data_IF_227573757917
#
_entry.id   IF_227573757917
#
_cell.length_a   1.000
_cell.length_b   1.000
_cell.length_c   1.000
_cell.angle_alpha   90.00
_cell.angle_beta   90.00
_cell.angle_gamma   90.00
#
_symmetry.space_group_name_H-M   'P 1'
#
loop_
_entity.id
_entity.type
_entity.pdbx_description
1 polymer ?
#
# COMPACT_ATOMS: atom_id res chain seq x y z
N UNK A 1 28.88 -22.29 -35.12
CA UNK A 1 28.36 -23.75 -35.46
C UNK A 1 27.18 -24.22 -35.70
N UNK A 2 26.94 -24.96 -36.77
CA UNK A 2 25.57 -25.18 -37.25
C UNK A 2 24.60 -26.40 -36.28
N UNK A 3 23.93 -26.13 -35.62
CA UNK A 3 22.88 -27.12 -34.79
C UNK A 3 22.46 -28.30 -35.99
N UNK A 4 22.55 -29.31 -35.19
CA UNK A 4 21.51 -30.77 -36.28
C UNK A 4 20.34 -30.29 -36.24
N UNK A 5 20.12 -30.93 -37.87
CA UNK A 5 18.58 -30.62 -38.67
C UNK A 5 17.56 -30.95 -37.41
N UNK A 6 17.84 -32.02 -36.73
CA UNK A 6 16.72 -32.13 -35.76
C UNK A 6 16.46 -31.08 -34.32
N UNK A 7 18.00 -30.51 -34.45
CA UNK A 7 17.13 -29.89 -32.82
C UNK A 7 16.31 -28.00 -33.30
N UNK A 8 16.97 -27.86 -34.81
CA UNK A 8 15.63 -26.59 -35.45
C UNK A 8 14.07 -27.20 -35.40
N UNK A 9 13.55 -28.05 -35.91
CA UNK A 9 12.76 -29.38 -35.58
C UNK A 9 12.18 -29.20 -34.62
N UNK A 10 13.13 -29.28 -33.40
CA UNK A 10 11.90 -29.50 -32.09
C UNK A 10 11.54 -28.03 -31.55
N UNK A 11 12.53 -27.04 -31.75
CA UNK A 11 11.95 -25.87 -31.20
C UNK A 11 11.13 -25.28 -32.30
N UNK A 12 10.82 -25.92 -33.33
CA UNK A 12 9.39 -25.34 -34.07
C UNK A 12 8.39 -26.13 -33.69
N UNK A 13 8.64 -27.49 -33.60
CA UNK A 13 7.95 -27.85 -32.49
C UNK A 13 7.12 -28.00 -31.48
N UNK A 14 7.97 -27.29 -30.22
CA UNK A 14 7.67 -26.78 -28.78
C UNK A 14 7.00 -25.74 -29.37
N UNK A 15 7.20 -24.94 -30.50
CA UNK A 15 6.42 -23.65 -30.07
C UNK A 15 5.13 -23.61 -31.33
N UNK A 16 4.80 -24.46 -32.07
CA UNK A 16 3.35 -24.62 -33.00
C UNK A 16 2.30 -25.04 -32.28
N UNK A 17 1.16 -24.23 -31.75
CA UNK A 17 -0.11 -24.79 -31.14
C UNK A 17 0.33 -25.40 -29.90
N UNK A 18 0.94 -24.58 -28.80
CA UNK A 18 1.03 -24.78 -27.42
C UNK A 18 0.18 -24.60 -27.00
N UNK A 19 -1.22 -25.56 -26.31
CA UNK A 19 -2.06 -25.70 -25.51
C UNK A 19 -1.24 -25.37 -24.65
N UNK A 20 -2.02 -24.56 -23.45
CA UNK A 20 -1.43 -24.28 -21.74
C UNK A 20 -0.24 -25.51 -21.74
N UNK A 21 0.83 -24.86 -21.19
CA UNK A 21 2.52 -25.91 -21.14
C UNK A 21 1.80 -26.42 -19.68
N UNK A 22 1.72 -27.66 -19.42
CA UNK A 22 0.88 -28.60 -18.50
C UNK A 22 2.26 -27.51 -17.04
N UNK A 23 3.64 -27.48 -17.56
CA UNK A 23 4.38 -27.03 -16.69
C UNK A 23 3.95 -25.72 -16.40
N UNK A 24 3.57 -24.42 -17.40
CA UNK A 24 3.41 -22.97 -17.22
C UNK A 24 2.39 -23.11 -16.44
N UNK A 25 1.55 -23.90 -16.46
CA UNK A 25 0.03 -24.08 -15.72
C UNK A 25 0.33 -24.40 -14.12
N UNK A 26 1.48 -25.11 -14.09
CA UNK A 26 2.13 -25.88 -12.93
C UNK A 26 2.37 -24.29 -11.82
N UNK A 27 3.72 -23.62 -12.29
CA UNK A 27 4.49 -22.20 -12.41
C UNK A 27 3.49 -20.88 -11.99
N UNK A 28 2.12 -20.97 -13.15
CA UNK A 28 1.26 -19.99 -12.63
C UNK A 28 0.84 -20.14 -11.45
N UNK A 29 0.01 -21.61 -10.99
CA UNK A 29 -0.55 -22.19 -9.76
C UNK A 29 0.13 -21.55 -8.52
N UNK A 30 0.97 -22.03 -8.87
CA UNK A 30 2.65 -21.67 -7.32
C UNK A 30 2.81 -20.34 -7.38
N UNK A 31 3.06 -19.33 -8.13
CA UNK A 31 2.96 -17.89 -8.04
C UNK A 31 1.43 -17.31 -7.37
N UNK A 32 0.74 -17.55 -8.29
CA UNK A 32 -0.87 -17.30 -7.63
C UNK A 32 -0.78 -17.16 -5.90
N UNK A 33 -0.41 -18.68 -5.17
CA UNK A 33 -0.53 -19.14 -4.07
C UNK A 33 0.12 -18.17 -3.87
N UNK A 34 1.41 -17.75 -3.66
CA UNK A 34 2.60 -17.28 -3.36
C UNK A 34 2.05 -15.40 -3.07
N UNK A 35 1.66 -15.03 -4.12
CA UNK A 35 0.64 -13.41 -4.17
C UNK A 35 -0.12 -13.73 -3.31
N UNK A 36 -1.40 -14.35 -3.39
CA UNK A 36 -2.29 -14.53 -1.82
C UNK A 36 -1.39 -14.32 -0.66
N UNK A 37 -0.83 -15.47 -0.43
CA UNK A 37 -0.04 -15.56 0.95
C UNK A 37 0.34 -13.71 0.93
N UNK A 38 1.46 -13.52 0.25
CA UNK A 38 2.03 -11.69 0.23
C UNK A 38 1.08 -10.79 0.83
N UNK A 39 -0.24 -10.96 0.07
CA UNK A 39 -1.44 -9.98 0.15
C UNK A 39 -2.10 -10.13 1.31
N UNK A 40 -2.47 -11.32 1.90
CA UNK A 40 -3.08 -11.69 3.02
C UNK A 40 -1.83 -11.35 4.20
N UNK A 41 -0.70 -11.06 4.12
CA UNK A 41 0.18 -10.75 5.04
C UNK A 41 0.21 -9.20 5.15
N UNK A 42 0.26 -8.67 3.52
CA UNK A 42 0.46 -7.18 3.94
C UNK A 42 -0.95 -6.26 4.33
N UNK A 43 -1.92 -7.13 4.07
CA UNK A 43 -3.63 -6.74 4.31
C UNK A 43 -3.12 -6.76 6.12
N UNK A 44 -3.24 -7.74 6.44
CA UNK A 44 -2.92 -7.91 7.86
C UNK A 44 -2.23 -7.22 8.53
N UNK A 45 -0.86 -7.46 8.18
CA UNK A 45 0.05 -6.01 8.79
C UNK A 45 -0.19 -4.21 8.35
N UNK A 46 -0.99 -4.34 7.23
CA UNK A 46 -2.01 -2.78 6.79
C UNK A 46 -3.01 -2.49 8.51
N UNK A 47 -4.01 -3.73 8.72
CA UNK A 47 -4.41 -3.53 9.61
C UNK A 47 -4.09 -3.39 10.85
N UNK A 48 -3.21 -4.43 11.26
CA UNK A 48 -2.54 -3.74 12.84
C UNK A 48 -1.45 -2.56 12.81
N UNK A 49 -1.38 -2.15 11.54
CA UNK A 49 -1.07 -0.95 11.46
C UNK A 49 -1.84 0.13 11.96
N UNK A 50 -2.76 0.46 11.08
CA UNK A 50 -4.60 1.01 11.30
C UNK A 50 -4.60 1.23 12.84
N UNK A 51 -5.19 -0.19 13.46
CA UNK A 51 -5.56 -0.55 14.43
C UNK A 51 -5.18 -0.73 16.06
N UNK A 52 -3.45 -0.82 15.06
CA UNK A 52 -2.56 -0.58 16.49
C UNK A 52 -2.16 0.68 16.92
N UNK A 53 -2.17 1.60 15.98
CA UNK A 53 -3.01 3.14 16.40
C UNK A 53 -3.95 3.64 17.29
N UNK A 54 -5.29 2.88 17.02
CA UNK A 54 -6.21 2.86 17.94
C UNK A 54 -6.02 3.05 18.88
N UNK A 55 -5.13 2.09 19.77
CA UNK A 55 -5.82 1.42 20.99
C UNK A 55 -4.65 2.38 22.18
N UNK A 56 -3.91 3.45 21.60
CA UNK A 56 -3.52 4.41 22.53
C UNK A 56 -4.43 5.79 22.32
N UNK A 57 -5.01 5.92 21.68
CA UNK A 57 -6.26 7.29 21.91
C UNK A 57 -7.66 6.49 22.14
N UNK A 58 -8.74 7.42 22.48
CA UNK A 58 -9.96 6.92 23.07
C UNK A 58 -10.91 7.15 21.76
N UNK A 59 -12.26 6.45 21.83
CA UNK A 59 -13.09 5.95 20.73
C UNK A 59 -13.60 7.52 20.12
N UNK A 60 -12.69 8.74 19.20
CA UNK A 60 -13.53 9.62 18.57
C UNK A 60 -14.26 8.81 17.17
N UNK A 61 -15.25 8.60 17.03
CA UNK A 61 -16.07 9.12 15.93
C UNK A 61 -15.49 8.97 14.25
N UNK A 62 -16.20 7.57 14.19
CA UNK A 62 -16.14 7.94 12.75
C UNK A 62 -16.19 8.92 11.49
N UNK A 63 -14.98 8.36 10.75
CA UNK A 63 -15.37 9.59 9.73
C UNK A 63 -14.17 10.77 9.59
N UNK A 64 -13.51 10.32 8.89
CA UNK A 64 -11.98 11.47 8.85
C UNK A 64 -12.23 13.20 7.87
N UNK A 65 -13.64 12.94 7.88
CA UNK A 65 -13.98 14.01 6.39
C UNK A 65 -14.92 14.72 6.90
N UNK A 66 -15.43 14.95 8.12
CA UNK A 66 -17.25 15.20 8.20
C UNK A 66 -17.46 17.07 8.31
N UNK A 67 -16.40 17.79 7.65
CA UNK A 67 -16.62 19.04 7.61
C UNK A 67 -15.38 20.09 6.85
N UNK A 68 -15.36 20.20 5.60
CA UNK A 68 -14.42 21.95 5.18
C UNK A 68 -14.47 22.27 6.01
N UNK A 69 -15.23 22.92 7.17
CA UNK A 69 -14.89 23.80 8.32
C UNK A 69 -14.19 22.96 8.90
N UNK A 70 -13.94 21.70 9.85
CA UNK A 70 -12.86 21.14 10.61
C UNK A 70 -11.35 21.45 9.89
N UNK A 71 -11.28 21.04 8.66
CA UNK A 71 -10.01 21.72 8.12
C UNK A 71 -9.56 23.05 8.16
N UNK A 72 -10.75 24.04 7.88
CA UNK A 72 -10.31 25.26 7.67
C UNK A 72 -9.94 25.97 9.37
N UNK A 73 -10.91 25.27 10.33
CA UNK A 73 -10.45 25.56 11.83
C UNK A 73 -8.96 25.02 12.23
N UNK A 74 -8.63 23.68 11.45
CA UNK A 74 -7.69 22.77 12.19
C UNK A 74 -6.08 23.86 11.09
N UNK A 75 -6.38 24.44 10.01
CA UNK A 75 -5.68 25.58 9.29
C UNK A 75 -5.21 26.77 10.51
N UNK A 76 -6.36 27.51 10.82
CA UNK A 76 -6.53 28.33 11.92
C UNK A 76 -5.42 28.01 13.01
N UNK A 77 -5.54 27.08 13.63
CA UNK A 77 -5.22 26.66 15.17
C UNK A 77 -3.53 26.20 14.75
N UNK A 78 -3.58 26.05 13.28
CA UNK A 78 -1.70 25.64 12.55
C UNK A 78 -1.51 27.03 12.56
N UNK A 79 -1.80 28.26 12.52
CA UNK A 79 -1.33 29.29 12.34
C UNK A 79 -1.41 30.63 13.32
N UNK A 80 -2.16 29.76 14.55
CA UNK A 80 -2.24 30.93 16.31
C UNK A 80 -0.97 30.71 16.35
N UNK A 81 -0.67 31.82 17.43
CA UNK A 81 0.46 32.20 18.06
C UNK A 81 0.50 31.30 19.55
N UNK A 82 -0.35 30.80 19.59
CA UNK A 82 -0.55 29.73 20.56
C UNK A 82 0.08 28.15 20.48
N UNK A 83 1.63 28.01 21.31
CA UNK A 83 2.18 27.13 20.82
C UNK A 83 1.36 25.71 21.06
N UNK A 84 0.86 25.37 21.74
CA UNK A 84 -0.61 24.25 22.78
C UNK A 84 -1.25 23.87 21.44
N UNK A 85 -2.36 25.12 20.64
CA UNK A 85 -2.77 24.82 19.70
C UNK A 85 -1.84 24.46 18.67
N UNK A 86 -0.77 24.66 18.15
CA UNK A 86 -0.05 24.21 17.31
C UNK A 86 0.41 22.87 17.17
N UNK A 87 0.44 22.25 17.95
CA UNK A 87 0.59 21.32 18.48
C UNK A 87 0.11 20.21 18.16
N UNK A 88 -1.60 20.58 18.75
CA UNK A 88 -2.80 19.85 18.79
C UNK A 88 -3.14 20.13 17.42
N UNK A 89 -3.08 20.92 16.59
CA UNK A 89 -4.06 20.74 15.63
C UNK A 89 -2.62 19.80 14.05
N UNK A 90 -1.49 20.40 14.51
CA UNK A 90 -0.69 19.57 13.69
C UNK A 90 -0.14 18.65 13.85
N UNK A 91 -0.70 18.05 15.14
CA UNK A 91 -0.46 16.31 15.20
C UNK A 91 -1.73 15.87 14.84
N UNK A 92 -3.02 16.33 14.75
CA UNK A 92 -4.27 16.02 13.83
C UNK A 92 -3.76 16.21 12.21
N UNK A 93 -3.24 16.98 12.01
CA UNK A 93 -2.70 16.92 10.03
C UNK A 93 -2.46 15.75 10.07
N UNK A 94 -1.13 15.20 10.70
CA UNK A 94 -0.03 14.21 10.95
C UNK A 94 -1.16 12.95 10.76
N UNK A 95 -1.87 12.87 11.55
CA UNK A 95 -3.25 11.73 11.57
C UNK A 95 -3.68 11.32 10.40
N UNK A 96 -4.35 12.83 10.17
CA UNK A 96 -5.20 12.68 8.31
C UNK A 96 -4.00 12.70 7.11
N UNK A 97 -3.06 12.89 6.98
CA UNK A 97 -1.72 12.56 6.24
C UNK A 97 -1.17 11.42 6.17
N UNK A 98 -1.20 10.36 7.64
CA UNK A 98 -0.98 9.22 7.88
C UNK A 98 -1.58 8.11 7.18
N UNK A 99 -2.94 8.41 7.13
CA UNK A 99 -4.14 8.04 6.38
C UNK A 99 -3.33 7.47 4.73
N UNK A 100 -3.08 9.03 4.42
CA UNK A 100 -2.91 8.79 2.80
C UNK A 100 -1.29 8.67 2.62
N UNK A 101 -0.36 7.52 2.26
CA UNK A 101 0.84 7.66 1.45
C UNK A 101 1.92 8.53 1.92
N UNK A 102 2.09 9.72 2.17
CA UNK A 102 2.71 10.58 1.54
C UNK A 102 3.41 11.10 3.07
N UNK A 103 4.46 10.30 3.99
CA UNK A 103 4.71 10.70 5.11
C UNK A 103 5.94 10.46 4.96
N UNK A 104 6.84 11.08 4.18
CA UNK A 104 8.46 11.17 4.14
C UNK A 104 9.03 13.29 4.01
N UNK A 105 8.04 14.06 3.84
CA UNK A 105 8.38 14.96 3.59
C UNK A 105 8.22 16.04 4.45
N UNK A 106 7.41 15.93 5.46
CA UNK A 106 6.51 16.54 6.31
C UNK A 106 7.39 16.80 7.56
N UNK A 107 8.31 15.79 7.74
CA UNK A 107 9.02 16.07 8.78
C UNK A 107 10.84 16.57 8.89
N UNK A 108 11.19 17.10 7.29
CA UNK A 108 11.93 18.19 7.32
C UNK A 108 11.83 19.54 7.12
N UNK A 109 10.78 19.99 7.56
CA UNK A 109 10.12 21.42 7.23
C UNK A 109 10.18 22.27 8.70
N UNK A 110 10.32 21.58 10.21
CA UNK A 110 10.45 22.25 10.99
C UNK A 110 11.56 21.85 11.49
#
# INVERSE_FOLDING_TARGET
MSLRPSAKTEIRRSRYKVSVDAEEGRRRREDFLVEIRKNKRKESLMKKRRDGVSEVLPPASDDPFDSLLEIANMITGVFSDDPSLQLEYTTRFRKILSLGKILQLFLILI
#
